data_IF_409653161136
#
_entry.id   IF_409653161136
#
_cell.length_a   1.000
_cell.length_b   1.000
_cell.length_c   1.000
_cell.angle_alpha   90.00
_cell.angle_beta   90.00
_cell.angle_gamma   90.00
#
_symmetry.space_group_name_H-M   'P 1'
#
loop_
_entity.id
_entity.type
_entity.pdbx_description
1 polymer ?
#
# COMPACT_ATOMS: atom_id res chain seq x y z
N UNK A 1 80.98 36.22 16.05
CA UNK A 1 79.87 36.01 16.38
C UNK A 1 79.38 36.85 15.13
N UNK A 2 78.60 35.71 14.66
CA UNK A 2 78.16 35.95 12.90
C UNK A 2 76.73 35.12 12.87
N UNK A 3 75.52 36.10 12.72
CA UNK A 3 74.63 35.82 12.90
C UNK A 3 73.90 34.68 11.77
N UNK A 4 72.87 34.23 12.19
CA UNK A 4 72.15 32.62 11.30
C UNK A 4 71.44 33.38 10.41
N UNK A 5 71.49 32.40 9.30
CA UNK A 5 71.10 32.36 8.19
C UNK A 5 70.06 32.48 7.80
N UNK A 6 68.92 32.99 6.64
CA UNK A 6 68.05 33.05 6.11
C UNK A 6 67.93 31.78 5.19
N UNK A 7 66.88 30.52 4.99
CA UNK A 7 66.57 30.05 4.05
C UNK A 7 65.37 30.35 3.68
N UNK A 8 65.60 30.37 2.13
CA UNK A 8 64.55 30.64 1.06
C UNK A 8 63.32 29.90 0.99
N UNK A 9 61.78 30.48 0.84
CA UNK A 9 60.66 29.84 0.44
C UNK A 9 60.80 28.93 -1.43
N UNK A 10 60.65 28.19 -1.28
CA UNK A 10 60.36 27.44 -2.76
C UNK A 10 59.17 27.14 -2.91
N UNK A 11 59.05 27.75 -4.24
CA UNK A 11 57.33 27.65 -4.89
C UNK A 11 57.19 26.66 -5.86
N UNK A 12 56.64 25.59 -5.53
CA UNK A 12 56.11 24.40 -6.73
C UNK A 12 54.96 25.79 -7.54
N UNK A 13 55.20 25.37 -8.65
CA UNK A 13 54.20 25.24 -10.49
C UNK A 13 52.78 24.38 -9.94
N UNK A 14 51.86 25.49 -10.06
CA UNK A 14 50.63 24.21 -9.94
C UNK A 14 50.69 23.63 -11.54
N UNK A 15 50.18 22.98 -11.63
CA UNK A 15 50.23 22.35 -13.27
C UNK A 15 48.43 21.84 -13.19
N UNK A 16 48.00 23.24 -14.40
CA UNK A 16 47.16 23.50 -14.90
C UNK A 16 46.81 22.09 -15.78
N UNK A 17 45.70 20.76 -15.27
CA UNK A 17 45.30 19.91 -16.37
C UNK A 17 43.86 20.36 -17.11
N UNK A 18 43.81 20.61 -18.26
CA UNK A 18 42.43 21.30 -18.77
C UNK A 18 42.12 19.58 -19.40
N UNK A 19 41.58 18.79 -18.65
CA UNK A 19 40.72 17.58 -18.60
C UNK A 19 38.76 17.77 -19.85
N UNK A 20 39.42 17.90 -21.11
CA UNK A 20 38.06 18.09 -22.16
C UNK A 20 36.72 17.61 -21.43
N UNK A 21 35.69 18.22 -20.89
CA UNK A 21 34.20 17.27 -20.67
C UNK A 21 34.09 17.19 -22.00
N UNK A 22 34.15 15.71 -22.41
CA UNK A 22 32.77 14.88 -23.00
C UNK A 22 31.47 14.87 -22.07
N UNK A 23 30.62 14.56 -22.94
CA UNK A 23 28.89 14.80 -22.07
C UNK A 23 29.06 13.16 -22.01
N UNK A 24 29.22 12.83 -20.42
CA UNK A 24 28.67 11.45 -19.98
C UNK A 24 27.77 10.96 -20.90
N UNK A 25 27.51 10.37 -22.17
CA UNK A 25 25.95 9.86 -22.57
C UNK A 25 25.66 8.45 -21.53
N UNK A 26 24.66 8.85 -20.85
CA UNK A 26 24.29 7.96 -19.86
C UNK A 26 23.45 6.78 -20.77
N UNK A 27 24.71 5.51 -21.06
CA UNK A 27 24.20 4.44 -21.39
C UNK A 27 24.03 4.07 -20.14
N UNK A 28 22.21 3.20 -19.88
CA UNK A 28 21.78 2.63 -19.26
C UNK A 28 22.85 1.38 -19.37
N UNK A 29 23.06 0.42 -17.92
CA UNK A 29 23.72 -0.55 -18.15
C UNK A 29 22.77 -1.57 -18.24
N UNK A 30 22.61 -2.47 -19.14
CA UNK A 30 22.05 -3.10 -19.96
C UNK A 30 22.80 -4.56 -19.12
N UNK A 31 22.29 -4.40 -17.36
CA UNK A 31 23.13 -5.95 -16.66
C UNK A 31 22.73 -7.43 -17.69
N UNK A 32 24.43 -7.93 -17.34
CA UNK A 32 24.40 -9.30 -18.03
C UNK A 32 23.39 -10.00 -17.64
N UNK A 33 22.26 -9.99 -16.83
CA UNK A 33 20.93 -10.63 -16.32
C UNK A 33 20.17 -10.74 -17.10
N UNK A 34 19.40 -11.51 -17.79
CA UNK A 34 18.42 -11.24 -18.48
C UNK A 34 17.23 -10.60 -18.05
N UNK A 35 17.32 -9.67 -17.70
CA UNK A 35 15.53 -8.81 -17.06
C UNK A 35 16.76 -7.22 -17.32
N UNK A 36 15.54 -6.49 -17.18
CA UNK A 36 15.61 -4.88 -17.38
C UNK A 36 15.30 -4.38 -16.03
N UNK A 37 15.96 -3.17 -15.48
CA UNK A 37 15.28 -2.36 -14.45
C UNK A 37 14.96 -1.28 -15.33
N UNK A 38 13.57 -1.03 -15.42
CA UNK A 38 12.88 0.26 -15.28
C UNK A 38 13.80 1.41 -14.59
N UNK A 39 14.19 2.23 -15.10
CA UNK A 39 14.21 3.40 -13.88
C UNK A 39 13.42 3.86 -13.18
N UNK A 40 13.66 4.28 -11.83
CA UNK A 40 12.81 4.85 -10.83
C UNK A 40 12.11 5.70 -11.54
N UNK A 41 10.58 6.09 -11.37
CA UNK A 41 10.06 7.57 -11.44
C UNK A 41 10.48 8.24 -10.39
N UNK A 42 10.76 9.26 -10.93
CA UNK A 42 11.51 10.86 -10.26
C UNK A 42 10.34 11.21 -8.81
N UNK A 43 11.42 11.57 -7.89
CA UNK A 43 10.74 12.11 -6.57
C UNK A 43 9.74 12.80 -7.52
N UNK A 44 8.33 12.91 -7.38
CA UNK A 44 7.10 13.82 -7.49
C UNK A 44 7.98 14.99 -6.71
N UNK A 45 7.82 16.20 -7.65
CA UNK A 45 7.09 17.55 -6.43
C UNK A 45 5.82 16.66 -5.54
N UNK A 46 5.94 16.77 -4.79
CA UNK A 46 5.15 15.90 -3.52
C UNK A 46 3.47 16.70 -3.42
N UNK A 47 2.37 16.09 -3.59
CA UNK A 47 1.02 16.95 -4.01
C UNK A 47 0.66 16.65 -2.35
N UNK A 48 0.46 17.99 -2.34
CA UNK A 48 -0.45 17.46 -0.91
C UNK A 48 -1.55 17.42 -0.74
N UNK A 49 -2.22 16.16 -0.39
CA UNK A 49 -3.47 15.76 -0.54
C UNK A 49 -4.17 16.67 1.02
N UNK A 50 -4.87 17.45 1.09
CA UNK A 50 -5.87 18.65 2.02
C UNK A 50 -6.76 17.50 2.31
N UNK A 51 -6.82 17.28 3.78
CA UNK A 51 -7.86 16.66 4.50
C UNK A 51 -8.91 17.84 5.10
N UNK A 52 -9.60 17.97 4.79
CA UNK A 52 -11.01 18.54 5.67
C UNK A 52 -11.90 17.54 6.45
N UNK A 53 -11.63 17.59 8.07
CA UNK A 53 -11.83 16.56 8.98
C UNK A 53 -13.24 17.21 10.05
N UNK A 54 -14.57 16.32 9.72
CA UNK A 54 -15.47 17.12 10.50
C UNK A 54 -15.88 15.70 11.21
N UNK A 55 -15.77 16.00 12.78
CA UNK A 55 -16.23 14.87 13.77
C UNK A 55 -17.77 15.14 13.64
N UNK A 56 -18.56 14.04 13.26
CA UNK A 56 -20.23 14.31 13.95
C UNK A 56 -20.58 13.15 14.42
N UNK A 57 -21.24 13.49 15.41
CA UNK A 57 -21.94 12.65 16.67
C UNK A 57 -23.36 13.09 16.37
N UNK A 58 -24.32 12.26 16.10
CA UNK A 58 -25.57 12.22 16.43
C UNK A 58 -26.22 12.13 17.68
N UNK A 59 -27.07 12.82 17.94
CA UNK A 59 -27.80 13.04 19.28
C UNK A 59 -27.74 11.63 19.79
N UNK A 60 -27.11 11.54 21.05
CA UNK A 60 -27.34 10.14 22.05
C UNK A 60 -26.73 9.18 21.77
N UNK A 61 -25.38 9.51 20.92
CA UNK A 61 -24.21 8.50 20.59
C UNK A 61 -22.97 8.97 21.58
N UNK A 62 -22.50 8.40 22.21
CA UNK A 62 -21.16 8.62 23.43
C UNK A 62 -20.00 9.03 22.24
N UNK A 63 -19.38 10.00 22.13
CA UNK A 63 -17.80 9.97 21.73
C UNK A 63 -17.01 9.59 22.32
N UNK A 64 -16.22 8.49 21.29
CA UNK A 64 -15.27 7.74 22.08
C UNK A 64 -13.73 8.27 21.74
N UNK A 65 -13.35 8.84 21.15
CA UNK A 65 -12.15 9.74 20.70
C UNK A 65 -12.31 11.04 20.44
N UNK A 66 -11.13 11.73 20.56
CA UNK A 66 -11.07 13.52 20.38
C UNK A 66 -10.49 13.92 19.31
N UNK A 67 -10.82 15.13 18.88
CA UNK A 67 -9.92 15.90 18.16
C UNK A 67 -8.72 15.38 17.95
N UNK A 68 -7.98 15.69 19.12
CA UNK A 68 -6.64 15.04 18.89
C UNK A 68 -6.20 14.17 18.36
N UNK A 69 -7.14 13.10 18.65
CA UNK A 69 -6.38 11.62 18.07
C UNK A 69 -6.67 11.59 16.83
N UNK A 70 -7.97 12.62 16.03
CA UNK A 70 -7.59 12.31 14.72
C UNK A 70 -6.63 13.31 14.33
N UNK A 71 -6.46 14.39 14.77
CA UNK A 71 -5.27 14.64 13.61
C UNK A 71 -3.80 14.05 14.30
N UNK A 72 -3.80 13.49 15.09
CA UNK A 72 -2.70 12.35 15.14
C UNK A 72 -2.69 11.37 14.02
N UNK A 73 -3.86 10.75 13.51
CA UNK A 73 -3.91 9.75 12.81
C UNK A 73 -3.22 10.35 11.70
N UNK A 74 -4.11 11.50 11.04
CA UNK A 74 -3.30 12.33 9.91
C UNK A 74 -2.16 12.47 9.73
N UNK A 75 -1.51 12.45 10.81
CA UNK A 75 -0.25 13.15 10.63
C UNK A 75 0.25 11.52 10.89
N UNK A 76 0.35 10.33 11.17
CA UNK A 76 0.78 8.92 11.35
C UNK A 76 0.39 8.67 9.82
N UNK A 77 -0.68 8.76 9.26
CA UNK A 77 -1.34 8.64 8.08
C UNK A 77 0.18 9.59 6.76
N UNK A 78 0.38 10.62 6.88
CA UNK A 78 1.08 11.80 6.11
C UNK A 78 2.33 10.61 6.32
N UNK A 79 2.88 10.14 7.36
CA UNK A 79 4.32 9.81 7.42
C UNK A 79 4.47 8.23 6.81
N UNK A 80 3.44 7.83 6.85
CA UNK A 80 3.40 6.18 6.21
C UNK A 80 3.18 6.10 4.66
N UNK A 81 2.45 7.81 4.06
CA UNK A 81 2.39 7.74 2.52
C UNK A 81 3.12 9.00 2.35
N UNK A 82 4.28 9.52 3.11
CA UNK A 82 5.68 10.29 2.61
C UNK A 82 7.24 8.73 1.98
N UNK A 83 6.71 8.22 3.77
CA UNK A 83 7.74 7.08 3.45
C UNK A 83 7.55 5.96 2.42
N UNK A 84 6.67 5.62 2.00
CA UNK A 84 5.74 4.76 0.91
C UNK A 84 6.05 5.20 -0.59
N UNK A 85 5.68 6.42 -0.94
CA UNK A 85 5.59 7.21 -2.10
C UNK A 85 7.04 7.80 -2.45
N UNK A 86 8.01 7.80 -1.30
CA UNK A 86 9.13 8.69 -1.68
C UNK A 86 8.70 10.22 -1.73
N UNK A 87 8.05 10.90 -1.24
CA UNK A 87 7.58 12.71 -1.14
C UNK A 87 6.46 12.21 -2.07
N UNK A 88 5.76 11.60 -2.88
CA UNK A 88 5.09 12.04 -4.39
C UNK A 88 3.43 12.37 -3.27
N UNK A 89 3.27 11.62 -2.28
CA UNK A 89 2.30 11.66 -1.82
C UNK A 89 2.13 12.54 -0.24
N UNK A 90 1.67 13.29 -0.11
CA UNK A 90 1.63 14.12 1.40
C UNK A 90 -0.12 14.46 1.83
N UNK A 91 0.24 13.91 3.22
CA UNK A 91 -1.12 14.59 3.80
C UNK A 91 -1.35 15.72 4.44
N UNK A 92 -1.91 16.91 4.57
CA UNK A 92 -2.21 18.14 5.43
C UNK A 92 -3.58 17.80 6.06
N UNK A 93 -3.71 17.71 6.95
CA UNK A 93 -4.69 18.42 7.80
C UNK A 93 -5.17 19.69 7.72
N UNK A 94 -6.28 19.94 6.75
CA UNK A 94 -6.54 21.42 6.33
C UNK A 94 -7.35 22.12 7.31
N UNK A 95 -8.56 21.06 8.19
CA UNK A 95 -8.99 21.51 9.16
C UNK A 95 -9.64 20.05 9.86
N UNK A 96 -9.68 20.03 10.76
CA UNK A 96 -10.13 19.25 11.76
C UNK A 96 -11.42 19.66 13.18
N UNK A 97 -12.53 19.56 12.98
CA UNK A 97 -13.34 20.14 13.70
C UNK A 97 -13.53 19.41 15.48
N UNK A 98 -14.03 20.30 16.55
CA UNK A 98 -14.41 19.13 17.60
C UNK A 98 -15.55 18.49 17.30
N UNK A 99 -16.05 17.69 17.82
CA UNK A 99 -17.78 16.81 17.77
C UNK A 99 -18.55 17.72 17.63
N UNK A 100 -19.25 17.76 16.69
CA UNK A 100 -20.83 18.34 16.05
C UNK A 100 -21.86 17.09 16.08
N UNK A 101 -22.52 17.65 17.23
CA UNK A 101 -24.10 16.97 17.34
C UNK A 101 -25.45 17.91 16.12
N UNK A 102 -25.96 16.97 14.85
CA UNK A 102 -26.65 17.75 14.05
C UNK A 102 -27.90 17.99 14.99
N UNK A 103 -28.24 19.36 14.46
CA UNK A 103 -29.97 19.38 15.39
C UNK A 103 -30.82 18.30 14.52
N UNK A 104 -30.86 18.67 13.66
CA UNK A 104 -31.24 17.59 12.63
C UNK A 104 -31.40 16.44 12.68
N UNK A 105 -32.60 15.27 13.12
CA UNK A 105 -32.37 14.15 13.97
C UNK A 105 -32.76 13.03 12.45
N UNK A 106 -32.66 13.56 11.24
CA UNK A 106 -32.29 12.82 9.79
C UNK A 106 -30.75 12.40 9.63
N UNK A 107 -30.19 13.07 10.31
CA UNK A 107 -28.61 12.89 10.30
C UNK A 107 -28.49 11.75 10.82
N UNK A 108 -27.72 10.73 10.45
CA UNK A 108 -27.82 9.48 11.53
C UNK A 108 -26.66 8.22 10.85
N UNK A 109 -26.27 7.86 11.43
CA UNK A 109 -24.34 6.77 11.11
C UNK A 109 -25.24 5.47 10.46
N UNK A 110 -26.71 5.87 10.30
CA UNK A 110 -27.67 4.38 9.39
C UNK A 110 -27.60 5.10 8.00
N UNK A 111 -27.14 6.43 7.16
CA UNK A 111 -27.45 6.59 6.18
C UNK A 111 -26.08 7.87 5.73
N UNK A 112 -25.13 7.48 5.60
CA UNK A 112 -23.59 7.59 5.28
C UNK A 112 -23.99 8.95 4.64
N UNK A 113 -24.75 9.10 3.61
CA UNK A 113 -24.64 10.43 2.62
C UNK A 113 -25.70 11.54 3.48
N UNK A 114 -26.41 11.15 4.53
CA UNK A 114 -26.60 12.18 5.49
C UNK A 114 -25.67 13.23 6.52
N UNK A 115 -24.94 11.47 6.71
CA UNK A 115 -23.60 12.45 7.68
C UNK A 115 -22.74 12.91 6.70
N UNK A 116 -22.38 12.63 5.45
CA UNK A 116 -21.09 13.19 4.44
C UNK A 116 -21.78 14.75 3.85
N UNK A 117 -23.01 14.59 3.74
CA UNK A 117 -23.57 15.62 3.19
C UNK A 117 -24.27 16.88 4.48
N UNK A 118 -24.16 16.75 5.54
CA UNK A 118 -23.92 17.51 7.35
C UNK A 118 -22.67 17.91 7.11
N UNK A 119 -21.61 16.77 7.12
CA UNK A 119 -20.06 17.51 7.07
C UNK A 119 -20.03 18.36 6.01
N UNK A 120 -20.35 18.11 5.03
CA UNK A 120 -20.01 19.16 3.74
C UNK A 120 -20.39 20.31 3.87
N UNK A 121 -21.92 20.26 4.24
CA UNK A 121 -22.61 21.56 4.34
C UNK A 121 -22.28 22.65 5.83
N UNK A 122 -21.66 21.73 6.52
CA UNK A 122 -20.91 22.16 8.05
C UNK A 122 -19.71 23.21 8.43
N UNK A 123 -18.88 22.36 7.02
CA UNK A 123 -17.54 22.97 6.90
C UNK A 123 -17.18 24.15 5.72
N UNK A 124 -18.37 23.99 5.03
CA UNK A 124 -18.41 24.65 3.41
C UNK A 124 -17.63 23.68 2.43
N UNK A 125 -16.80 22.71 2.99
CA UNK A 125 -16.08 22.12 1.90
C UNK A 125 -16.73 21.88 0.46
N UNK A 126 -15.95 21.89 -0.29
CA UNK A 126 -15.85 21.85 -2.13
C UNK A 126 -14.91 20.67 -2.59
N UNK A 127 -15.48 19.51 -3.62
CA UNK A 127 -14.60 18.64 -3.52
C UNK A 127 -14.00 19.77 -5.38
N UNK A 128 -12.64 18.71 -5.24
CA UNK A 128 -11.85 19.15 -6.58
C UNK A 128 -10.87 18.69 -5.87
N UNK A 129 -9.35 18.63 -7.12
CA UNK A 129 -8.19 18.10 -7.21
C UNK A 129 -7.61 18.40 -5.73
N UNK A 130 -6.86 17.15 -5.17
CA UNK A 130 -6.12 17.35 -4.04
C UNK A 130 -7.05 17.85 -2.42
N UNK A 131 -8.47 17.72 -2.62
CA UNK A 131 -9.01 18.01 -1.16
C UNK A 131 -9.67 16.74 -1.34
N UNK A 132 -10.27 16.27 0.16
CA UNK A 132 -10.55 15.33 0.44
C UNK A 132 -11.33 15.52 1.74
N UNK A 133 -12.62 15.02 2.24
CA UNK A 133 -14.11 15.44 3.16
C UNK A 133 -13.27 14.33 4.03
N UNK A 134 -13.24 14.40 5.12
CA UNK A 134 -12.95 12.92 6.36
C UNK A 134 -14.11 13.24 6.84
N UNK A 135 -15.55 12.49 7.09
CA UNK A 135 -16.88 12.56 7.71
C UNK A 135 -16.54 11.67 8.84
N UNK A 136 -16.33 11.94 10.46
CA UNK A 136 -15.65 11.00 11.07
C UNK A 136 -17.08 10.75 12.30
N UNK A 137 -17.49 9.69 12.56
CA UNK A 137 -18.31 9.33 13.13
C UNK A 137 -17.68 8.42 15.12
N UNK A 138 -18.45 8.50 15.75
CA UNK A 138 -17.59 8.04 17.29
C UNK A 138 -18.03 6.14 16.83
N UNK A 139 -16.98 5.50 17.30
CA UNK A 139 -17.04 3.88 16.85
C UNK A 139 -18.28 3.60 18.24
N UNK A 140 -18.83 2.47 18.16
CA UNK A 140 -19.70 1.76 18.63
C UNK A 140 -21.05 1.41 18.13
N UNK A 141 -21.82 0.47 18.43
CA UNK A 141 -22.92 -0.34 17.66
C UNK A 141 -23.92 0.23 17.28
N UNK A 142 -24.15 1.40 17.73
CA UNK A 142 -25.39 3.03 16.89
C UNK A 142 -24.34 3.47 15.04
N UNK A 143 -23.16 3.18 15.32
CA UNK A 143 -22.24 3.83 13.93
C UNK A 143 -21.37 2.71 13.66
N UNK A 144 -21.53 1.37 13.52
CA UNK A 144 -20.92 -0.03 13.89
C UNK A 144 -20.93 -0.44 12.42
N UNK A 145 -19.34 -0.81 11.80
CA UNK A 145 -19.48 -1.64 10.90
C UNK A 145 -19.73 -1.04 9.58
N UNK A 146 -19.49 0.00 9.46
CA UNK A 146 -19.01 0.74 7.63
C UNK A 146 -18.09 2.68 7.63
N UNK A 147 -17.00 1.77 7.17
CA UNK A 147 -16.23 2.80 7.10
C UNK A 147 -16.36 2.58 5.50
N UNK A 148 -16.28 3.91 4.52
CA UNK A 148 -16.26 3.92 2.82
C UNK A 148 -16.12 4.84 2.84
N UNK A 149 -15.53 4.81 1.50
CA UNK A 149 -14.81 5.96 0.52
C UNK A 149 -15.60 6.14 -0.71
N UNK A 150 -15.40 7.10 -1.40
CA UNK A 150 -15.26 7.11 -2.55
C UNK A 150 -14.27 6.47 -3.36
N UNK A 151 -14.37 5.31 -4.17
CA UNK A 151 -13.67 5.36 -4.91
C UNK A 151 -13.07 6.33 -6.30
N UNK A 152 -11.69 6.68 -6.39
CA UNK A 152 -11.57 7.83 -7.01
C UNK A 152 -10.79 6.94 -8.32
N UNK A 153 -10.42 7.54 -9.28
CA UNK A 153 -9.66 7.34 -10.98
C UNK A 153 -8.37 7.57 -10.66
N UNK A 154 -8.10 8.69 -10.16
CA UNK A 154 -6.46 9.28 -10.08
C UNK A 154 -5.99 9.13 -8.43
N UNK A 155 -4.76 9.13 -8.33
CA UNK A 155 -4.35 9.74 -6.46
C UNK A 155 -4.67 11.36 -6.18
N UNK A 156 -4.67 12.26 -7.23
CA UNK A 156 -5.28 13.60 -6.82
C UNK A 156 -6.59 14.29 -6.83
N UNK A 157 -7.36 13.05 -7.33
CA UNK A 157 -8.71 13.44 -7.57
C UNK A 157 -9.18 14.18 -6.15
N UNK A 158 -9.20 13.68 -5.20
CA UNK A 158 -9.69 14.12 -4.35
C UNK A 158 -11.06 13.54 -3.89
N UNK A 159 -11.69 13.50 -2.63
CA UNK A 159 -12.70 12.30 -2.61
C UNK A 159 -13.63 12.73 -0.80
N UNK A 160 -14.56 12.08 -0.84
CA UNK A 160 -15.51 11.84 0.60
C UNK A 160 -14.85 10.55 1.04
N UNK A 161 -14.90 10.36 2.25
CA UNK A 161 -14.69 9.19 2.98
C UNK A 161 -15.38 9.76 4.43
N UNK A 162 -15.97 8.17 4.92
CA UNK A 162 -16.50 8.16 6.09
C UNK A 162 -16.18 7.28 6.80
N UNK A 163 -15.87 7.85 8.07
CA UNK A 163 -15.20 6.51 9.13
C UNK A 163 -15.56 6.52 10.19
N UNK A 164 -15.65 5.40 10.80
CA UNK A 164 -16.15 5.15 12.31
C UNK A 164 -14.94 4.98 13.54
N UNK A 165 -13.44 5.57 13.03
CA UNK A 165 -12.60 5.62 13.73
C UNK A 165 -11.45 6.59 13.68
N UNK A 166 -10.51 6.82 14.65
CA UNK A 166 -9.65 7.35 14.97
C UNK A 166 -8.61 7.05 14.56
N UNK A 167 -8.32 5.39 14.51
CA UNK A 167 -7.24 4.41 13.88
C UNK A 167 -6.63 4.95 12.77
N UNK A 168 -5.37 5.09 12.63
CA UNK A 168 -4.66 5.48 11.35
C UNK A 168 -4.50 4.63 10.19
N UNK A 169 -4.44 3.18 10.68
CA UNK A 169 -4.59 2.35 10.08
C UNK A 169 -5.87 2.59 8.97
N UNK A 170 -6.91 2.58 9.79
CA UNK A 170 -8.86 2.82 8.95
C UNK A 170 -8.46 4.02 8.42
N UNK A 171 -7.70 5.54 8.90
CA UNK A 171 -8.06 6.37 7.83
C UNK A 171 -7.54 6.43 6.39
N UNK A 172 -5.95 5.92 6.68
CA UNK A 172 -5.27 5.33 5.28
C UNK A 172 -5.80 4.71 4.70
N UNK A 173 -6.83 3.82 5.36
CA UNK A 173 -7.68 3.35 4.24
C UNK A 173 -8.33 3.40 3.51
N UNK A 174 -9.11 4.50 4.08
CA UNK A 174 -10.72 4.93 3.55
C UNK A 174 -9.98 5.68 2.76
N UNK A 175 -8.98 6.93 3.00
CA UNK A 175 -8.31 7.78 2.12
C UNK A 175 -7.45 7.20 0.92
N UNK A 176 -7.17 6.12 1.31
CA UNK A 176 -6.64 4.88 0.22
C UNK A 176 -7.54 5.15 -1.31
N UNK A 177 -8.88 4.63 -1.10
CA UNK A 177 -10.21 4.83 -1.99
C UNK A 177 -9.98 6.03 -2.98
N UNK A 178 -9.55 7.76 -2.18
CA UNK A 178 -9.39 8.36 -2.58
C UNK A 178 -8.29 9.22 -3.40
N UNK A 179 -7.41 8.30 -2.99
CA UNK A 179 -5.96 8.03 -3.85
C UNK A 179 -6.38 6.97 -4.61
N UNK A 180 -7.26 6.89 -4.90
CA UNK A 180 -7.16 5.58 -6.37
C UNK A 180 -7.17 4.12 -6.12
N UNK A 181 -6.85 3.65 -4.89
CA UNK A 181 -6.28 2.60 -4.44
C UNK A 181 -7.96 1.76 -3.99
N UNK A 182 -7.45 0.14 -4.62
CA UNK A 182 -8.67 -0.72 -4.81
C UNK A 182 -8.46 -1.48 -3.65
N UNK A 183 -9.34 -2.86 -2.95
CA UNK A 183 -9.18 -3.53 -1.85
C UNK A 183 -7.76 -4.33 -2.19
N UNK A 184 -6.91 -4.87 -1.40
CA UNK A 184 -5.90 -5.97 -1.74
C UNK A 184 -6.35 -7.61 -1.04
N UNK A 185 -7.21 -7.75 -2.15
CA UNK A 185 -7.86 -9.08 -1.94
C UNK A 185 -6.68 -10.04 -2.09
N UNK A 186 -7.06 -11.77 -1.77
CA UNK A 186 -6.19 -13.12 -1.97
C UNK A 186 -6.97 -13.69 -2.72
N UNK A 187 -6.43 -14.69 -4.02
CA UNK A 187 -7.51 -15.80 -4.11
C UNK A 187 -6.56 -16.91 -3.90
N UNK A 188 -7.31 -17.84 -3.55
CA UNK A 188 -6.34 -19.38 -3.00
C UNK A 188 -7.94 -20.39 -3.83
N UNK A 189 -7.20 -20.96 -4.58
CA UNK A 189 -8.02 -22.68 -6.14
C UNK A 189 -7.30 -23.51 -5.10
N UNK A 190 -8.39 -24.28 -5.31
CA UNK A 190 -7.96 -25.85 -4.85
C UNK A 190 -6.70 -27.26 -5.76
N UNK A 191 -7.16 -26.30 -7.08
CA UNK A 191 -6.33 -26.80 -7.73
C UNK A 191 -4.44 -26.68 -8.37
N UNK A 192 -4.10 -25.12 -7.74
CA UNK A 192 -3.11 -24.83 -7.95
C UNK A 192 -2.98 -23.31 -7.33
N UNK A 193 -1.88 -22.43 -7.16
CA UNK A 193 -1.72 -21.35 -7.08
C UNK A 193 -2.09 -20.19 -7.96
N UNK A 194 -2.33 -20.32 -9.20
CA UNK A 194 -3.07 -19.08 -10.15
C UNK A 194 -4.01 -20.15 -11.01
N UNK A 195 -4.87 -19.32 -11.62
CA UNK A 195 -6.00 -19.78 -12.25
C UNK A 195 -6.30 -18.90 -13.53
N UNK A 196 -7.13 -19.47 -14.73
CA UNK A 196 -7.22 -18.38 -15.51
C UNK A 196 -8.31 -17.84 -15.31
N UNK A 197 -8.52 -16.67 -15.69
CA UNK A 197 -9.70 -16.08 -15.23
C UNK A 197 -10.13 -15.22 -16.23
N UNK A 198 -9.94 -15.99 -17.66
CA UNK A 198 -10.48 -14.93 -18.92
C UNK A 198 -11.61 -15.18 -18.87
N UNK A 199 -12.56 -16.02 -18.41
CA UNK A 199 -14.20 -16.28 -18.30
C UNK A 199 -14.62 -15.96 -16.87
N UNK A 200 -13.86 -15.25 -16.00
CA UNK A 200 -14.20 -14.85 -14.61
C UNK A 200 -13.52 -15.84 -13.71
N UNK A 201 -13.76 -15.38 -12.12
CA UNK A 201 -13.13 -16.35 -11.17
C UNK A 201 -13.78 -17.62 -11.36
N UNK A 202 -12.75 -19.08 -11.77
CA UNK A 202 -13.28 -19.85 -11.90
C UNK A 202 -13.86 -20.95 -10.17
N UNK A 203 -14.75 -21.94 -10.40
CA UNK A 203 -15.42 -22.27 -9.31
C UNK A 203 -14.42 -23.33 -8.11
N UNK A 204 -13.72 -23.25 -8.55
CA UNK A 204 -12.42 -23.96 -7.37
C UNK A 204 -11.75 -23.02 -6.56
N UNK A 205 -11.98 -21.57 -7.02
CA UNK A 205 -11.26 -20.79 -6.69
C UNK A 205 -11.74 -20.17 -5.72
N UNK A 206 -11.51 -19.30 -4.51
CA UNK A 206 -12.48 -18.41 -3.73
C UNK A 206 -11.69 -16.67 -3.16
N UNK A 207 -12.18 -15.99 -3.56
CA UNK A 207 -11.40 -14.71 -3.65
C UNK A 207 -11.73 -13.87 -2.28
N UNK A 208 -10.97 -13.69 -1.65
CA UNK A 208 -11.09 -12.89 -0.18
C UNK A 208 -10.85 -11.78 -0.36
N UNK A 209 -12.14 -10.67 -0.27
CA UNK A 209 -11.96 -8.69 -0.91
C UNK A 209 -10.54 -8.26 -0.34
N UNK A 210 -10.70 -8.55 1.13
CA UNK A 210 -9.39 -8.11 2.15
C UNK A 210 -8.85 -8.81 2.48
N UNK A 211 -8.27 -9.80 1.25
CA UNK A 211 -7.34 -10.99 2.10
C UNK A 211 -5.99 -11.12 1.76
N UNK A 212 -5.49 -9.74 1.63
CA UNK A 212 -4.24 -9.76 1.38
C UNK A 212 -3.84 -9.57 3.22
N UNK A 213 -3.23 -10.03 3.83
CA UNK A 213 -2.97 -9.62 5.22
C UNK A 213 -2.12 -8.62 5.38
N UNK A 214 -1.23 -8.01 4.04
CA UNK A 214 0.31 -7.40 4.33
C UNK A 214 -0.06 -5.79 3.33
N UNK A 215 -1.33 -5.51 3.65
CA UNK A 215 -1.49 -4.38 2.87
C UNK A 215 -2.72 -3.45 3.60
N UNK A 216 -2.82 -2.25 3.72
CA UNK A 216 -3.66 -1.45 4.60
C UNK A 216 -4.67 -1.69 3.95
N UNK A 217 -4.96 -1.89 2.28
CA UNK A 217 -5.74 -1.78 1.48
C UNK A 217 -6.56 -3.45 1.38
N UNK A 218 -6.05 -4.33 2.69
CA UNK A 218 -6.14 -5.55 2.49
C UNK A 218 -7.01 -5.67 4.18
N UNK A 219 -6.10 -6.76 4.87
CA UNK A 219 -6.37 -6.74 6.28
C UNK A 219 -4.96 -6.71 7.10
N UNK A 220 -4.54 -6.41 6.75
CA UNK A 220 -3.27 -6.21 7.42
C UNK A 220 -3.42 -5.40 9.29
N UNK A 221 -5.00 -4.56 9.49
CA UNK A 221 -4.89 -4.23 10.78
C UNK A 221 -3.52 -2.92 11.36
N UNK A 222 -2.72 -2.42 10.52
CA UNK A 222 -1.98 -1.90 10.94
C UNK A 222 -1.35 -1.39 9.41
N UNK A 223 0.34 -0.49 9.38
CA UNK A 223 0.96 0.00 8.47
C UNK A 223 2.04 -1.25 8.43
N UNK A 224 2.10 -1.97 7.05
CA UNK A 224 3.27 -2.54 6.70
C UNK A 224 3.06 -1.67 5.37
N UNK A 225 4.37 -2.12 5.06
CA UNK A 225 5.40 -1.19 3.52
C UNK A 225 4.15 -1.75 2.31
N UNK A 226 3.50 -1.02 1.12
CA UNK A 226 2.43 -0.89 0.56
C UNK A 226 2.87 -1.97 -0.28
N UNK A 227 2.00 -2.91 -1.00
CA UNK A 227 1.83 -3.92 -1.99
C UNK A 227 2.25 -3.95 -3.29
N UNK A 228 3.17 -3.96 -4.09
CA UNK A 228 3.63 -3.78 -5.53
C UNK A 228 2.42 -3.23 -6.00
N UNK A 229 1.77 -4.01 -6.34
CA UNK A 229 0.20 -3.74 -6.99
C UNK A 229 -0.09 -2.01 -6.60
N UNK A 230 -0.26 -1.81 -5.43
CA UNK A 230 -0.44 -0.64 -4.38
C UNK A 230 0.32 0.52 -4.96
N UNK A 231 1.65 -0.02 -4.84
CA UNK A 231 2.26 1.32 -5.54
C UNK A 231 2.14 1.24 -7.05
N UNK A 232 2.21 0.46 -7.52
CA UNK A 232 2.55 0.12 -9.25
C UNK A 232 0.72 1.00 -9.97
N UNK A 233 -0.38 1.37 -8.80
CA UNK A 233 -1.66 1.88 -8.81
C UNK A 233 -0.92 3.36 -8.63
N UNK A 234 -0.52 3.76 -7.47
CA UNK A 234 0.16 4.86 -7.11
C UNK A 234 1.09 5.28 -8.15
N UNK A 235 1.57 4.84 -9.09
CA UNK A 235 2.36 5.44 -10.50
C UNK A 235 4.08 5.05 -9.40
N UNK A 236 4.15 4.74 -8.45
CA UNK A 236 5.43 5.19 -7.29
C UNK A 236 6.76 3.91 -7.26
N UNK A 237 6.50 2.85 -8.22
CA UNK A 237 7.24 1.81 -8.63
C UNK A 237 8.71 2.35 -8.81
N UNK A 238 9.15 2.03 -8.23
CA UNK A 238 11.22 2.54 -8.64
C UNK A 238 11.62 1.58 -8.46
N UNK A 239 12.60 1.47 -9.33
CA UNK A 239 13.62 0.48 -10.16
C UNK A 239 12.78 -1.13 -10.54
N UNK A 240 12.26 -0.95 -10.80
CA UNK A 240 11.11 -2.18 -11.27
C UNK A 240 11.70 -3.51 -12.46
N UNK A 241 11.84 -4.20 -12.12
CA UNK A 241 12.72 -5.39 -12.52
C UNK A 241 11.51 -6.10 -13.58
N UNK A 242 11.66 -6.11 -14.71
CA UNK A 242 10.98 -6.79 -16.26
C UNK A 242 11.65 -7.69 -16.28
N UNK A 243 11.44 -9.35 -16.07
CA UNK A 243 12.28 -10.36 -16.74
C UNK A 243 12.21 -10.41 -18.45
N UNK A 244 13.33 -10.75 -18.44
CA UNK A 244 13.06 -11.01 -20.66
C UNK A 244 12.58 -12.38 -21.07
N UNK A 245 11.78 -12.54 -21.51
CA UNK A 245 10.94 -13.79 -21.75
C UNK A 245 11.87 -14.76 -22.71
N UNK A 246 11.68 -15.56 -22.70
CA UNK A 246 11.81 -17.43 -22.53
C UNK A 246 12.42 -17.96 -21.19
N UNK A 247 13.39 -18.66 -21.22
CA UNK A 247 13.89 -19.29 -20.03
C UNK A 247 14.23 -18.80 -18.90
N UNK A 248 14.16 -19.03 -17.82
CA UNK A 248 14.14 -18.50 -16.32
C UNK A 248 15.25 -17.49 -16.08
N UNK A 249 14.96 -16.30 -15.71
CA UNK A 249 15.70 -15.45 -14.93
C UNK A 249 16.11 -14.83 -13.76
N UNK A 250 17.26 -15.33 -13.43
CA UNK A 250 17.51 -14.38 -11.78
C UNK A 250 17.39 -13.40 -11.47
N UNK A 251 16.65 -12.97 -10.67
CA UNK A 251 16.41 -11.60 -10.03
C UNK A 251 16.53 -11.30 -8.57
N UNK A 252 17.53 -10.73 -7.95
CA UNK A 252 17.65 -10.75 -6.54
C UNK A 252 16.40 -9.21 -6.73
N UNK A 253 15.69 -9.49 -5.34
CA UNK A 253 14.57 -8.27 -5.17
C UNK A 253 14.86 -8.23 -3.62
N UNK A 254 14.51 -6.81 -3.10
CA UNK A 254 14.78 -6.57 -1.78
C UNK A 254 13.74 -6.38 -1.09
N UNK A 255 13.43 -6.23 0.37
CA UNK A 255 12.34 -6.60 1.36
C UNK A 255 11.77 -4.83 0.96
N UNK A 256 10.36 -4.85 1.22
CA UNK A 256 9.65 -3.93 0.87
C UNK A 256 9.53 -2.32 1.68
N UNK A 257 10.42 -3.01 2.85
CA UNK A 257 11.00 -1.93 3.83
C UNK A 257 12.60 -1.29 3.75
N UNK A 258 12.82 -1.63 2.35
CA UNK A 258 14.59 -1.00 1.93
C UNK A 258 14.01 0.67 1.35
N UNK A 259 12.42 0.78 1.41
CA UNK A 259 12.62 2.20 0.76
C UNK A 259 12.41 2.55 -0.79
N UNK A 260 12.07 3.55 -1.16
CA UNK A 260 11.50 4.24 -2.34
C UNK A 260 13.08 3.75 -3.14
N UNK A 261 13.88 3.85 -2.91
CA UNK A 261 15.08 3.76 -3.89
C UNK A 261 15.42 2.65 -4.33
N UNK A 262 14.79 1.48 -3.93
CA UNK A 262 15.21 -0.29 -3.60
C UNK A 262 14.16 -0.52 -5.06
N UNK A 263 15.41 -1.59 -5.49
CA UNK A 263 14.42 -2.83 -6.28
C UNK A 263 13.94 -3.70 -5.56
N UNK A 264 12.34 -3.23 -5.34
CA UNK A 264 11.61 -3.88 -4.58
C UNK A 264 10.18 -5.08 -4.89
N UNK A 265 10.42 -5.10 -6.42
CA UNK A 265 8.88 -5.11 -7.41
C UNK A 265 10.26 -6.09 -8.68
N UNK A 266 9.40 -6.89 -9.00
CA UNK A 266 9.06 -7.61 -10.47
C UNK A 266 8.17 -7.60 -10.62
N UNK A 267 7.91 -7.30 -12.11
CA UNK A 267 6.41 -7.94 -12.76
C UNK A 267 6.58 -7.60 -14.30
N UNK A 268 5.81 -8.27 -14.33
CA UNK A 268 5.25 -8.39 -16.47
C UNK A 268 3.84 -8.73 -16.84
N UNK A 269 3.13 -8.26 -17.90
CA UNK A 269 2.38 -8.76 -18.32
C UNK A 269 1.98 -10.37 -18.74
N UNK A 270 1.21 -10.91 -18.19
CA UNK A 270 0.91 -11.87 -19.16
C UNK A 270 1.41 -12.07 -20.68
N UNK A 271 1.59 -12.63 -21.50
CA UNK A 271 1.81 -12.55 -22.94
C UNK A 271 0.65 -13.07 -23.90
N UNK A 272 -0.20 -13.99 -23.35
CA UNK A 272 -1.62 -14.76 -23.96
C UNK A 272 -2.30 -13.88 -23.67
N UNK A 273 -2.57 -13.25 -21.89
CA UNK A 273 -3.76 -11.97 -22.05
C UNK A 273 -3.10 -10.98 -21.20
N UNK A 274 -2.74 -10.15 -21.74
CA UNK A 274 -2.01 -8.77 -21.13
C UNK A 274 -2.60 -8.00 -20.13
N UNK A 275 -3.92 -8.04 -19.77
CA UNK A 275 -4.90 -7.31 -18.82
C UNK A 275 -4.33 -8.66 -17.03
N UNK A 276 -3.70 -9.53 -17.19
CA UNK A 276 -3.44 -10.20 -15.97
C UNK A 276 -2.16 -9.49 -15.78
N UNK A 277 -1.69 -8.95 -14.96
CA UNK A 277 -0.41 -8.53 -14.72
C UNK A 277 -0.09 -9.78 -13.37
N UNK A 278 1.15 -9.53 -13.23
CA UNK A 278 1.71 -10.47 -12.00
C UNK A 278 2.61 -8.98 -11.53
N UNK A 279 2.98 -9.61 -9.93
CA UNK A 279 3.97 -8.58 -9.11
C UNK A 279 4.55 -9.47 -8.49
N UNK A 280 5.80 -9.79 -8.21
CA UNK A 280 6.83 -10.64 -7.33
C UNK A 280 6.99 -9.48 -6.38
N UNK A 281 6.95 -9.43 -4.81
CA UNK A 281 7.63 -9.20 -3.89
C UNK A 281 8.13 -9.51 -2.72
N UNK A 282 9.69 -9.43 -2.02
CA UNK A 282 9.67 -9.98 -0.44
C UNK A 282 9.25 -9.40 0.09
N UNK A 283 8.39 -9.72 1.24
CA UNK A 283 7.82 -9.79 2.98
C UNK A 283 9.09 -10.45 3.66
N UNK A 284 9.65 -9.57 3.88
CA UNK A 284 11.13 -9.66 5.27
C UNK A 284 10.00 -9.50 6.19
N UNK A 285 10.52 -10.33 7.75
CA UNK A 285 9.95 -10.65 8.78
C UNK A 285 10.06 -8.95 9.35
N UNK A 286 11.06 -7.94 9.65
CA UNK A 286 11.56 -6.33 9.65
C UNK A 286 10.10 -5.88 8.90
N UNK A 287 9.69 -6.53 7.75
CA UNK A 287 8.50 -5.28 7.48
C UNK A 287 7.67 -5.21 8.11
N UNK A 288 7.38 -5.92 8.90
CA UNK A 288 6.09 -6.29 10.11
C UNK A 288 6.44 -4.83 11.21
N UNK A 289 7.92 -4.68 11.28
CA UNK A 289 7.78 -3.36 12.34
C UNK A 289 8.76 -2.47 11.88
N UNK A 290 8.72 -2.06 10.76
CA UNK A 290 8.91 -0.91 10.02
C UNK A 290 7.89 0.23 10.72
N UNK A 291 6.72 0.37 10.35
CA UNK A 291 5.85 1.08 11.13
C UNK A 291 5.67 1.20 12.58
N UNK A 292 6.06 -0.18 12.95
CA UNK A 292 5.25 -0.01 14.22
C UNK A 292 5.25 1.41 15.55
N UNK A 293 6.46 2.21 15.07
CA UNK A 293 6.39 3.35 15.70
C UNK A 293 5.34 4.53 15.31
N UNK A 294 4.45 4.74 14.34
CA UNK A 294 3.70 5.32 13.69
C UNK A 294 2.23 4.47 14.63
N UNK A 295 2.09 3.14 14.25
CA UNK A 295 1.03 2.49 14.81
C UNK A 295 1.32 0.78 15.13
N UNK A 296 1.18 0.57 16.31
CA UNK A 296 1.21 -0.50 16.76
C UNK A 296 -0.11 -1.14 17.08
N UNK A 297 -0.70 -2.25 15.82
CA UNK A 297 -1.90 -3.12 16.15
C UNK A 297 -2.23 -4.27 16.97
N UNK A 298 -2.89 -4.09 18.09
CA UNK A 298 -2.98 -5.57 18.60
C UNK A 298 -3.61 -6.95 17.97
N UNK A 299 -4.30 -6.56 16.80
CA UNK A 299 -4.63 -7.20 15.34
C UNK A 299 -3.68 -7.48 14.34
N UNK A 300 -2.43 -6.31 13.99
CA UNK A 300 -1.83 -7.30 13.49
C UNK A 300 -1.22 -8.55 13.39
N UNK A 301 -1.24 -9.02 12.27
CA UNK A 301 -0.98 -10.28 11.74
C UNK A 301 0.61 -10.51 11.33
N UNK A 302 1.41 -11.78 12.34
CA UNK A 302 2.73 -12.02 12.61
C UNK A 302 2.50 -13.23 11.78
N UNK A 303 4.15 -12.88 10.80
CA UNK A 303 4.45 -13.82 9.87
C UNK A 303 6.39 -14.25 9.31
N UNK A 304 6.80 -15.02 9.13
CA UNK A 304 7.94 -15.07 8.61
C UNK A 304 8.34 -14.22 7.21
N UNK A 305 9.30 -14.54 6.92
CA UNK A 305 9.68 -13.72 5.71
C UNK A 305 9.26 -14.73 4.48
N UNK A 306 9.13 -14.29 3.24
CA UNK A 306 8.42 -15.04 2.23
C UNK A 306 8.47 -13.87 1.07
N UNK A 307 8.37 -15.07 -0.10
CA UNK A 307 8.05 -13.64 -1.52
C UNK A 307 6.56 -14.52 -2.49
N UNK A 308 5.84 -12.87 -1.80
CA UNK A 308 4.36 -12.83 -2.08
C UNK A 308 4.06 -12.84 -3.60
N UNK A 309 3.47 -13.30 -4.21
CA UNK A 309 3.05 -13.15 -5.81
C UNK A 309 1.41 -12.61 -5.61
N UNK A 310 1.57 -11.64 -6.11
CA UNK A 310 0.57 -11.03 -6.47
C UNK A 310 -0.21 -10.33 -7.84
N UNK A 311 -1.49 -10.59 -8.19
CA UNK A 311 -2.17 -10.65 -10.01
C UNK A 311 -2.81 -9.85 -9.73
N UNK A 312 -3.33 -8.74 -11.26
CA UNK A 312 -4.38 -8.37 -11.22
C UNK A 312 -5.64 -8.80 -10.82
N UNK A 313 -6.66 -8.65 -9.88
CA UNK A 313 -7.68 -8.62 -9.45
C UNK A 313 -8.81 -9.04 -10.38
N UNK A 314 -9.07 -10.45 -10.34
CA UNK A 314 -9.89 -11.00 -11.55
C UNK A 314 -11.63 -10.27 -11.39
N UNK A 315 -12.03 -9.63 -10.19
CA UNK A 315 -13.20 -8.97 -10.18
C UNK A 315 -12.94 -7.62 -10.30
N UNK A 316 -11.91 -6.89 -10.97
CA UNK A 316 -11.50 -5.34 -10.90
C UNK A 316 -10.05 -5.27 -11.10
N UNK A 317 -9.57 -5.32 -12.41
CA UNK A 317 -8.06 -5.29 -12.81
C UNK A 317 -7.18 -4.30 -12.27
N UNK A 318 -7.79 -3.05 -11.39
CA UNK A 318 -6.81 -2.17 -11.36
C UNK A 318 -6.55 -2.32 -9.37
N UNK A 319 -7.32 -3.06 -8.79
CA UNK A 319 -6.66 -3.90 -7.49
C UNK A 319 -5.83 -4.97 -7.27
N UNK A 320 -5.18 -5.34 -6.24
CA UNK A 320 -4.28 -6.68 -6.50
C UNK A 320 -4.54 -7.86 -5.75
N UNK A 321 -4.48 -9.07 -6.13
CA UNK A 321 -4.92 -10.30 -5.73
C UNK A 321 -3.80 -11.24 -5.18
N UNK A 322 -3.69 -11.06 -4.01
CA UNK A 322 -2.21 -12.03 -3.65
C UNK A 322 -2.60 -13.67 -3.59
N UNK A 323 -1.69 -14.48 -4.56
CA UNK A 323 -1.99 -15.78 -4.83
C UNK A 323 -1.68 -16.91 -3.34
N UNK A 324 -2.73 -17.46 -3.15
CA UNK A 324 -2.52 -18.31 -1.66
C UNK A 324 -2.32 -19.75 -1.94
N UNK A 325 -1.67 -20.21 -1.45
CA UNK A 325 -0.92 -21.90 -1.37
C UNK A 325 -2.39 -22.41 -1.40
N UNK A 326 -2.91 -23.52 -2.00
CA UNK A 326 -4.03 -24.49 -2.00
C UNK A 326 -4.14 -25.18 -0.53
N UNK A 327 -4.94 -25.30 0.06
CA UNK A 327 -5.23 -25.99 1.03
C UNK A 327 -4.71 -25.91 2.29
N UNK A 328 -3.78 -24.39 2.40
CA UNK A 328 -3.42 -24.03 3.46
C UNK A 328 -4.02 -22.49 4.74
N UNK A 329 -4.53 -22.80 5.23
CA UNK A 329 -5.22 -21.65 5.99
C UNK A 329 -4.39 -21.08 6.80
N UNK A 330 -2.86 -20.98 6.77
CA UNK A 330 -2.28 -20.66 8.04
C UNK A 330 -2.07 -18.46 7.61
N UNK A 331 -1.65 -18.13 8.28
CA UNK A 331 -1.00 -17.00 8.02
C UNK A 331 0.18 -16.58 6.83
N UNK A 332 0.83 -18.12 6.65
CA UNK A 332 2.01 -17.82 5.39
C UNK A 332 1.44 -18.47 4.53
N UNK A 333 0.22 -18.62 4.24
CA UNK A 333 -0.21 -19.35 3.60
C UNK A 333 -0.47 -18.19 1.51
N UNK A 334 -0.03 -16.91 1.92
CA UNK A 334 0.47 -16.31 0.83
C UNK A 334 1.90 -16.21 0.69
N UNK A 335 2.89 -17.02 1.02
CA UNK A 335 4.30 -16.74 1.32
C UNK A 335 4.94 -18.16 0.35
N UNK A 336 5.69 -17.88 -0.19
CA UNK A 336 6.41 -18.59 -0.96
C UNK A 336 7.93 -18.52 -0.41
N UNK A 337 7.94 -19.97 0.13
CA UNK A 337 9.38 -20.49 0.40
C UNK A 337 10.76 -20.81 -0.04
N UNK A 338 11.67 -20.03 0.15
CA UNK A 338 12.94 -20.76 -0.58
C UNK A 338 13.21 -21.97 -0.79
N UNK A 339 13.26 -22.52 -1.92
CA UNK A 339 13.23 -23.70 -2.68
C UNK A 339 11.93 -24.27 -3.15
N UNK A 340 11.19 -23.26 -3.29
CA UNK A 340 9.41 -23.94 -3.71
C UNK A 340 9.40 -23.31 -5.08
N UNK A 341 8.67 -23.75 -5.88
CA UNK A 341 8.37 -23.10 -7.23
C UNK A 341 6.82 -23.29 -7.45
N UNK A 342 6.12 -21.48 -8.09
CA UNK A 342 4.95 -21.53 -8.08
C UNK A 342 4.48 -21.53 -9.92
N UNK A 343 4.30 -22.86 -10.04
CA UNK A 343 3.44 -22.93 -11.71
C UNK A 343 2.38 -21.53 -11.72
N UNK A 344 2.60 -20.64 -12.59
CA UNK A 344 1.41 -19.78 -13.01
C UNK A 344 0.87 -20.13 -14.39
N UNK A 345 -0.45 -19.39 -14.67
CA UNK A 345 -0.58 -20.01 -16.08
C UNK A 345 0.13 -19.84 -17.17
N UNK A 346 -0.26 -20.17 -18.36
CA UNK A 346 0.58 -20.24 -19.76
C UNK A 346 1.73 -20.44 -19.70
N UNK A 347 2.53 -21.23 -18.95
CA UNK A 347 3.46 -21.81 -18.90
C UNK A 347 4.43 -20.83 -18.31
N UNK A 348 4.10 -19.72 -17.27
CA UNK A 348 4.84 -18.91 -16.64
C UNK A 348 5.05 -19.74 -15.28
N UNK A 349 6.30 -19.14 -14.35
CA UNK A 349 6.61 -19.89 -13.29
C UNK A 349 7.49 -18.57 -12.09
N UNK A 350 7.24 -18.79 -11.42
CA UNK A 350 8.66 -18.20 -10.18
C UNK A 350 8.80 -18.97 -9.28
N UNK A 351 10.10 -19.13 -8.97
CA UNK A 351 10.93 -19.98 -8.15
C UNK A 351 11.60 -18.95 -7.33
N UNK A 352 11.75 -19.37 -5.84
CA UNK A 352 12.21 -18.74 -5.17
C UNK A 352 13.56 -19.35 -4.06
N UNK A 353 14.53 -18.81 -4.90
CA UNK A 353 15.95 -19.30 -5.28
C UNK A 353 16.64 -19.75 -3.50
N UNK A 354 16.63 -18.74 -3.28
CA UNK A 354 17.00 -18.29 -1.86
C UNK A 354 16.42 -17.09 -1.32
N UNK A 355 16.66 -17.42 0.42
CA UNK A 355 16.09 -15.79 1.02
C UNK A 355 17.20 -15.91 2.19
N UNK A 356 17.47 -14.59 1.96
CA UNK A 356 19.11 -13.90 3.02
C UNK A 356 18.07 -12.80 3.63
N UNK A 357 17.56 -12.98 5.13
CA UNK A 357 16.70 -12.41 5.74
C UNK A 357 18.34 -11.06 6.45
N UNK A 358 19.44 -11.64 6.56
CA UNK A 358 20.87 -11.07 7.05
C UNK A 358 20.69 -9.54 5.81
N UNK A 359 20.57 -10.04 4.92
CA UNK A 359 21.10 -8.56 3.44
C UNK A 359 19.88 -8.26 3.18
N UNK A 360 18.29 -8.91 3.45
CA UNK A 360 17.03 -8.70 3.30
C UNK A 360 16.84 -8.31 1.94
N UNK A 361 17.13 -9.51 1.33
CA UNK A 361 17.19 -9.94 -0.44
C UNK A 361 16.28 -11.14 -0.51
N UNK A 362 14.89 -11.23 -1.25
CA UNK A 362 15.05 -12.70 -2.09
C UNK A 362 15.75 -12.96 -3.24
N UNK A 363 16.14 -14.21 -3.53
CA UNK A 363 16.76 -14.18 -4.83
C UNK A 363 15.24 -14.98 -5.52
N UNK A 364 15.04 -14.76 -6.93
CA UNK A 364 13.38 -15.19 -7.38
C UNK A 364 14.27 -15.73 -9.18
N UNK A 365 13.97 -17.05 -9.44
CA UNK A 365 13.79 -17.52 -10.71
C UNK A 365 12.54 -17.49 -11.35
N UNK A 366 12.57 -15.99 -11.94
CA UNK A 366 11.45 -15.72 -13.19
C UNK A 366 11.45 -16.34 -14.31
N UNK A 367 10.36 -17.27 -14.57
CA UNK A 367 9.96 -17.92 -16.57
C UNK A 367 8.48 -17.12 -16.96
N UNK A 368 9.24 -16.07 -18.13
CA UNK A 368 7.69 -15.94 -18.52
C UNK A 368 7.61 -16.17 -20.13
N UNK A 369 7.18 -16.66 -20.72
CA UNK A 369 6.82 -17.14 -22.35
C UNK A 369 7.07 -15.73 -23.45
N UNK A 370 7.33 -15.79 -24.28
CA UNK A 370 7.49 -14.90 -25.37
C UNK A 370 6.08 -14.41 -25.44
N UNK A 371 5.56 -13.02 -25.78
CA UNK A 371 4.63 -12.92 -26.34
C UNK A 371 4.73 -12.72 -28.42
N UNK A 372 4.49 -11.58 -28.43
CA UNK A 372 4.18 -11.51 -29.80
C UNK A 372 5.07 -10.79 -30.40
N UNK A 373 6.40 -11.13 -31.20
CA UNK A 373 7.35 -10.29 -31.56
C UNK A 373 8.51 -10.70 -30.81
N UNK A 374 8.28 -11.55 -29.62
CA UNK A 374 9.71 -12.15 -29.28
C UNK A 374 10.08 -11.68 -28.18
N UNK A 375 9.08 -10.89 -27.37
CA UNK A 375 9.39 -9.58 -26.18
C UNK A 375 8.79 -10.20 -25.20
N UNK A 376 8.98 -9.58 -23.70
CA UNK A 376 8.18 -9.87 -22.50
C UNK A 376 7.14 -8.61 -22.87
N UNK A 377 5.78 -8.86 -22.16
CA UNK A 377 4.80 -7.67 -22.73
C UNK A 377 5.26 -6.80 -21.35
N UNK A 378 5.45 -5.46 -21.54
CA UNK A 378 5.24 -4.66 -19.76
C UNK A 378 4.05 -4.99 -19.19
N UNK A 379 3.85 -4.51 -18.49
CA UNK A 379 2.38 -4.05 -17.75
C UNK A 379 2.16 -2.78 -18.03
N UNK A 380 0.96 -2.42 -18.64
CA UNK A 380 0.77 -1.06 -18.98
C UNK A 380 0.49 -0.21 -17.64
N UNK A 381 1.88 0.66 -17.29
CA UNK A 381 1.67 1.22 -16.49
C UNK A 381 0.07 2.00 -16.64
N UNK A 382 -0.66 2.09 -15.28
CA UNK A 382 -1.90 2.87 -15.36
C UNK A 382 -1.38 4.24 -14.81
N UNK A 383 -1.81 5.02 -16.41
CA UNK A 383 -1.10 6.57 -16.87
C UNK A 383 -1.76 7.32 -16.19
N UNK A 384 -3.46 7.18 -15.98
CA UNK A 384 -4.52 7.63 -15.24
C UNK A 384 -4.31 8.36 -13.96
N UNK A 385 -3.43 7.49 -12.94
CA UNK A 385 -3.47 7.37 -11.84
C UNK A 385 -2.64 8.93 -11.17
N UNK A 386 -1.56 9.44 -11.63
CA UNK A 386 -0.95 10.67 -11.24
C UNK A 386 -1.19 11.76 -12.59
N UNK A 387 -2.11 11.77 -13.04
CA UNK A 387 -2.45 12.82 -14.18
C UNK A 387 -1.60 14.24 -13.80
N UNK A 388 -0.75 14.30 -14.72
CA UNK A 388 -0.17 15.88 -14.52
C UNK A 388 -1.19 16.81 -14.46
N UNK A 389 -1.07 17.61 -13.06
CA UNK A 389 -2.05 18.68 -12.61
C UNK A 389 -2.07 20.32 -13.90
N UNK A 390 -1.98 19.52 -15.05
CA UNK A 390 -2.19 21.02 -15.77
C UNK A 390 -3.25 20.82 -16.95
N UNK A 391 -4.05 19.79 -17.04
CA UNK A 391 -5.45 19.76 -17.81
C UNK A 391 -6.43 20.46 -16.39
N UNK A 392 -7.06 21.52 -16.82
CA UNK A 392 -8.20 22.05 -16.31
C UNK A 392 -9.34 21.45 -17.09
N UNK A 393 -10.61 21.09 -16.56
CA UNK A 393 -11.68 21.27 -17.50
C UNK A 393 -12.23 19.52 -17.65
N UNK A 394 -13.02 18.89 -16.84
CA UNK A 394 -14.23 18.66 -16.70
C UNK A 394 -14.57 18.15 -15.30
N UNK A 395 -15.36 19.36 -14.85
CA UNK A 395 -16.39 18.66 -13.39
C UNK A 395 -17.97 18.34 -14.72
N UNK A 396 -18.33 17.67 -14.39
CA UNK A 396 -19.73 17.10 -15.49
C UNK A 396 -20.30 15.29 -14.88
N UNK A 397 -21.21 15.82 -14.27
CA UNK A 397 -22.34 15.00 -13.92
C UNK A 397 -21.56 13.52 -13.15
N UNK A 398 -22.57 13.48 -11.59
CA UNK A 398 -22.98 12.62 -10.63
C UNK A 398 -23.91 11.74 -11.21
N UNK A 399 -23.52 10.66 -11.92
CA UNK A 399 -24.49 9.21 -12.18
C UNK A 399 -24.82 8.94 -10.45
N UNK A 400 -26.23 8.56 -10.49
CA UNK A 400 -27.03 7.45 -9.53
C UNK A 400 -26.16 6.15 -9.66
N UNK A 401 -25.92 5.95 -8.71
CA UNK A 401 -25.15 3.91 -8.75
C UNK A 401 -26.47 3.64 -7.50
N UNK A 402 -27.67 3.23 -7.88
CA UNK A 402 -28.65 2.56 -7.11
C UNK A 402 -28.32 0.80 -7.37
N UNK A 403 -27.03 0.53 -6.38
CA UNK A 403 -26.85 -1.05 -6.14
C UNK A 403 -26.41 -1.48 -5.19
N UNK A 404 -26.97 -1.30 -3.80
CA UNK A 404 -26.63 -1.84 -2.20
C UNK A 404 -27.53 -3.20 -2.27
N UNK A 405 -27.40 -3.90 -2.64
CA UNK A 405 -28.09 -5.57 -1.87
C UNK A 405 -26.94 -6.33 -1.74
N UNK A 406 -26.68 -6.46 -0.53
CA UNK A 406 -26.20 -7.70 0.36
C UNK A 406 -24.93 -7.70 1.25
N UNK A 407 -25.22 -7.01 2.31
CA UNK A 407 -23.68 -7.47 3.31
C UNK A 407 -24.16 -8.37 3.57
N UNK A 408 -23.37 -9.48 3.61
CA UNK A 408 -23.02 -10.62 4.27
C UNK A 408 -22.58 -10.20 5.44
N UNK A 409 -22.90 -10.91 6.72
CA UNK A 409 -22.11 -10.84 7.85
C UNK A 409 -20.85 -11.31 7.84
N UNK A 410 -19.66 -10.97 7.99
CA UNK A 410 -18.70 -11.42 8.71
C UNK A 410 -18.04 -12.60 9.76
N UNK A 411 -17.29 -13.15 8.60
CA UNK A 411 -17.33 -15.02 9.09
C UNK A 411 -15.58 -14.44 9.53
N UNK A 412 -15.41 -14.09 11.25
CA UNK A 412 -14.21 -13.83 11.82
C UNK A 412 -13.84 -13.21 12.99
N UNK A 413 -15.12 -11.93 13.13
CA UNK A 413 -14.73 -11.71 15.14
C UNK A 413 -15.27 -12.15 15.85
N UNK A 414 -14.16 -13.02 16.82
CA UNK A 414 -14.79 -13.66 17.79
C UNK A 414 -15.67 -12.11 18.59
N UNK A 415 -16.77 -12.41 18.85
CA UNK A 415 -17.93 -11.57 20.19
C UNK A 415 -17.20 -10.74 21.38
N UNK A 416 -16.65 -9.64 20.82
CA UNK A 416 -16.39 -8.96 22.09
C UNK A 416 -17.80 -8.74 23.56
N UNK A 417 -17.39 -9.82 24.09
CA UNK A 417 -18.84 -10.15 25.58
C UNK A 417 -17.67 -9.11 26.17
N UNK A 418 -18.53 -8.25 27.20
CA UNK A 418 -17.88 -7.32 28.13
C UNK A 418 -17.57 -8.48 29.03
N UNK A 419 -16.64 -9.03 29.10
CA UNK A 419 -16.16 -9.27 30.44
C UNK A 419 -14.22 -8.65 30.49
N UNK A 420 -14.05 -7.55 30.70
CA UNK A 420 -12.72 -7.34 31.35
C UNK A 420 -13.01 -5.83 31.82
N UNK A 421 -13.71 -5.79 32.76
CA UNK A 421 -13.44 -4.51 34.09
C UNK A 421 -13.91 -5.23 35.36
N UNK A 422 -12.73 -5.15 35.47
CA UNK A 422 -13.06 -6.16 36.90
C UNK A 422 -11.52 -6.43 37.59
N UNK A 423 -10.44 -6.14 37.20
CA UNK A 423 -9.07 -6.40 38.05
C UNK A 423 -8.73 -5.64 39.37
N UNK A 424 -8.94 -5.71 40.49
CA UNK A 424 -8.77 -5.04 41.56
C UNK A 424 -6.78 -4.78 41.67
N UNK A 425 -6.26 -4.03 41.97
CA UNK A 425 -5.14 -3.67 41.77
C UNK A 425 -4.12 -3.74 43.12
N UNK A 426 -4.93 -5.20 43.85
CA UNK A 426 -3.68 -5.41 45.04
C UNK A 426 -3.42 -6.95 44.81
N UNK A 427 -2.68 -7.35 43.87
CA UNK A 427 -2.70 -8.82 43.29
C UNK A 427 -1.25 -8.70 42.93
N UNK A 428 -0.07 -8.00 42.90
CA UNK A 428 1.14 -8.42 42.35
C UNK A 428 2.19 -8.37 43.41
N UNK A 429 2.32 -9.78 43.99
CA UNK A 429 3.09 -10.37 44.62
C UNK A 429 3.24 -11.67 45.00
N UNK A 430 3.52 -12.69 43.61
CA UNK A 430 4.34 -13.50 43.83
C UNK A 430 4.14 -14.27 41.76
N UNK A 431 5.65 -14.43 41.32
CA UNK A 431 6.01 -15.83 40.48
C UNK A 431 7.32 -15.29 40.27
N UNK A 432 8.26 -14.77 41.14
CA UNK A 432 9.46 -15.06 40.60
C UNK A 432 10.43 -15.84 41.18
N UNK A 433 10.35 -16.95 41.44
CA UNK A 433 11.07 -18.09 41.89
C UNK A 433 10.56 -19.48 41.25
N UNK A 434 11.93 -19.90 40.10
CA UNK A 434 12.16 -21.24 40.12
C UNK A 434 11.75 -22.12 38.37
N UNK A 435 13.03 -22.59 38.14
CA UNK A 435 14.58 -22.72 38.30
C UNK A 435 14.75 -23.46 36.94
N UNK A 436 16.35 -23.25 36.71
CA UNK A 436 17.59 -23.75 35.41
C UNK A 436 16.84 -24.21 34.27
#
# INVERSE_FOLDING_TARGET
MRPPSLLPILSLPAALVVGALLPASSAGAAGAGGYTVQPATPRGHGVIQQVTAVMVAPAGIDRNFTRGDVVAALQEDDAFYDAETGGTVRLAAESVTDWIEPDDPSVSCKDYASINRFAQQYSGWTPGPDKHLLAIVPDGTQCAYTNNSEQTDSVDAGGVSFVSSANPDIIAHELGHSFSLHHQSSVQCTSGWDFDAADGLPSDCVRLEYGNTTDVMGSAYTFYPLSASTLDRMGVVSHRAVPTCGGSRRIPIRTLSAGYGAQRVVSWADPQEPSVVYYVQYRDEVDQSEYDYLWDSPFKVDRGSGVQIIRSDPQGAAGGSTLVRPGDDSPSAELVRAGETVPLIHGMSVSVAAIDEVAHVATVDVTVPCGAGGRTVSPRADQDALSDSSSTEQAGEMTEMTGMGQLAAMPGMPPMTEASLGRDPSDVTDVLRGVR
#
